data_IF_202285297548
#
_entry.id   IF_202285297548
#
_cell.length_a   1.000
_cell.length_b   1.000
_cell.length_c   1.000
_cell.angle_alpha   90.00
_cell.angle_beta   90.00
_cell.angle_gamma   90.00
#
_symmetry.space_group_name_H-M   'P 1'
#
loop_
_entity.id
_entity.type
_entity.pdbx_description
1 polymer ?
#
# COMPACT_ATOMS: atom_id res chain seq x y z
N UNK A 1 10.95 7.26 15.29
CA UNK A 1 9.57 7.54 14.68
C UNK A 1 8.72 6.79 14.18
N UNK A 2 9.41 4.96 13.57
CA UNK A 2 8.35 4.70 13.09
C UNK A 2 8.08 4.26 11.52
N UNK A 3 8.48 5.94 11.31
CA UNK A 3 8.88 6.09 9.37
C UNK A 3 9.74 4.79 8.91
N UNK A 4 9.43 4.45 7.22
CA UNK A 4 9.82 4.01 6.45
C UNK A 4 9.74 4.07 5.20
N UNK A 5 10.67 4.12 4.44
CA UNK A 5 10.59 4.01 2.71
C UNK A 5 11.07 2.34 2.16
N UNK A 6 10.73 2.56 0.68
CA UNK A 6 10.64 1.43 0.21
C UNK A 6 9.97 1.60 -1.35
N UNK A 7 9.78 0.34 -1.86
CA UNK A 7 9.28 0.68 -3.13
C UNK A 7 8.31 -0.40 -3.38
N UNK A 8 6.93 -0.30 -4.30
CA UNK A 8 6.01 -0.76 -4.69
C UNK A 8 5.82 -1.32 -6.06
N UNK A 9 5.82 -2.34 -6.34
CA UNK A 9 5.66 -2.93 -7.99
C UNK A 9 4.46 -3.50 -8.06
N UNK A 10 2.93 -3.00 -8.54
CA UNK A 10 1.92 -3.70 -8.65
C UNK A 10 1.69 -4.25 -9.50
N UNK A 11 1.01 -5.63 -10.00
CA UNK A 11 0.81 -6.39 -11.08
C UNK A 11 -0.25 -5.70 -11.46
N UNK A 12 -1.25 -4.67 -11.37
CA UNK A 12 -2.18 -4.29 -12.20
C UNK A 12 -2.14 -2.82 -12.47
N UNK A 13 -3.12 -2.52 -13.41
CA UNK A 13 -3.17 -0.84 -13.32
C UNK A 13 -4.62 -0.55 -13.82
N UNK A 14 -4.97 0.20 -14.06
CA UNK A 14 -6.28 1.03 -14.22
C UNK A 14 -5.87 1.77 -16.13
N UNK A 15 -4.91 2.14 -15.69
CA UNK A 15 -4.37 2.87 -17.30
C UNK A 15 -3.59 2.05 -18.03
N UNK A 16 -3.43 2.76 -19.28
CA UNK A 16 -2.95 1.95 -19.97
C UNK A 16 -1.17 1.75 -20.37
N UNK A 17 -0.70 2.74 -19.18
CA UNK A 17 0.85 3.24 -19.29
C UNK A 17 1.11 1.27 -19.03
N UNK A 18 2.57 1.78 -18.90
CA UNK A 18 3.71 0.21 -18.84
C UNK A 18 3.35 0.73 -17.35
N UNK A 19 2.94 -0.27 -16.43
CA UNK A 19 3.73 -0.38 -14.77
C UNK A 19 5.24 -0.54 -14.90
N UNK A 20 5.35 0.53 -13.53
CA UNK A 20 7.19 0.74 -13.41
C UNK A 20 6.86 0.69 -11.74
N UNK A 21 8.08 0.14 -11.40
CA UNK A 21 8.38 0.28 -9.83
C UNK A 21 7.71 1.57 -9.12
N UNK A 22 7.28 1.95 -8.23
CA UNK A 22 7.02 2.98 -7.58
C UNK A 22 7.43 3.64 -6.04
N UNK A 23 7.88 4.75 -5.77
CA UNK A 23 8.40 4.71 -4.66
C UNK A 23 7.46 4.66 -3.07
N UNK A 24 7.46 4.03 -1.93
CA UNK A 24 6.23 3.98 -1.08
C UNK A 24 6.99 4.83 0.23
N UNK A 25 6.22 5.34 0.95
CA UNK A 25 6.59 6.07 2.66
C UNK A 25 5.77 5.89 3.00
N UNK A 26 6.00 5.23 4.52
CA UNK A 26 5.19 5.25 5.57
C UNK A 26 5.33 4.85 7.15
N UNK A 27 4.44 4.92 7.55
CA UNK A 27 4.98 4.64 9.32
C UNK A 27 4.00 3.77 9.77
N UNK A 28 4.93 3.42 10.74
CA UNK A 28 3.88 1.99 11.87
C UNK A 28 4.03 2.62 13.01
N UNK A 29 3.08 1.76 13.71
CA UNK A 29 3.47 1.59 15.56
C UNK A 29 4.42 1.23 15.83
N UNK A 30 5.26 1.91 16.97
CA UNK A 30 6.32 1.27 17.89
C UNK A 30 6.02 -0.37 18.09
N UNK A 31 6.98 -0.96 17.44
CA UNK A 31 6.78 -2.54 18.22
C UNK A 31 6.68 -2.67 19.72
N UNK A 32 6.30 -2.93 20.58
CA UNK A 32 5.96 -3.26 21.71
C UNK A 32 6.60 -5.27 21.38
N UNK A 33 6.99 -5.30 22.92
CA UNK A 33 7.07 -7.32 22.91
C UNK A 33 5.97 -7.38 22.25
N UNK A 34 6.11 -8.72 21.09
CA UNK A 34 4.84 -9.29 20.63
C UNK A 34 3.82 -8.86 19.92
N UNK A 35 3.96 -7.44 19.47
CA UNK A 35 2.99 -6.54 19.25
C UNK A 35 2.67 -6.69 17.56
N UNK A 36 1.51 -7.20 17.27
CA UNK A 36 1.31 -6.89 15.38
C UNK A 36 0.80 -5.51 15.38
N UNK A 37 1.44 -4.87 14.66
CA UNK A 37 1.33 -3.25 15.00
C UNK A 37 0.51 -2.68 13.67
N UNK A 38 -0.21 -1.45 14.01
CA UNK A 38 -1.08 -1.28 12.81
C UNK A 38 0.05 0.27 11.79
N UNK A 39 0.09 0.34 10.56
CA UNK A 39 0.67 0.93 10.11
C UNK A 39 -0.06 1.36 8.66
N UNK A 40 0.74 2.59 7.86
CA UNK A 40 0.15 3.34 6.87
C UNK A 40 1.19 3.38 6.05
N UNK A 41 0.93 3.48 4.73
CA UNK A 41 2.00 3.69 3.56
C UNK A 41 1.03 4.71 2.30
N UNK A 42 2.17 5.73 1.68
CA UNK A 42 1.65 6.33 0.43
C UNK A 42 2.39 5.63 -0.66
N UNK A 43 1.49 5.07 -1.74
CA UNK A 43 2.45 4.87 -2.96
C UNK A 43 2.55 6.33 -3.75
N UNK A 44 3.18 7.06 -4.45
CA UNK A 44 3.12 7.68 -5.55
C UNK A 44 4.10 6.51 -6.92
N UNK A 45 2.33 6.90 -7.59
CA UNK A 45 2.40 5.61 -8.83
C UNK A 45 3.28 6.76 -10.06
N UNK A 46 4.96 6.18 -10.32
CA UNK A 46 5.84 6.33 -11.35
C UNK A 46 5.54 7.07 -12.98
N UNK A 47 4.17 6.16 -12.78
CA UNK A 47 3.90 5.56 -14.01
C UNK A 47 1.99 6.57 -14.35
N UNK A 48 1.85 7.30 -13.83
CA UNK A 48 0.55 7.71 -13.65
C UNK A 48 0.24 8.99 -12.34
N UNK A 49 -0.81 9.83 -13.06
CA UNK A 49 -0.79 11.22 -12.48
C UNK A 49 -1.84 10.43 -10.30
N UNK A 50 -1.46 9.49 -10.72
CA UNK A 50 -2.44 8.49 -9.58
C UNK A 50 -2.01 8.79 -8.14
N UNK A 51 -2.44 8.28 -6.71
CA UNK A 51 -1.73 8.46 -5.77
C UNK A 51 -2.60 7.17 -4.55
N UNK A 52 -2.10 6.43 -4.21
CA UNK A 52 -2.64 5.32 -3.33
C UNK A 52 -2.54 5.35 -2.07
N UNK A 53 -3.00 5.00 -0.90
CA UNK A 53 -2.47 5.20 0.08
C UNK A 53 -3.58 3.51 0.93
N UNK A 54 -2.43 3.07 1.68
CA UNK A 54 -2.56 1.72 2.73
C UNK A 54 -2.61 1.98 3.88
N UNK A 55 -3.63 1.35 4.44
CA UNK A 55 -3.88 1.03 6.05
C UNK A 55 -3.98 -0.45 5.94
N UNK A 56 -3.41 -0.58 7.48
CA UNK A 56 -3.48 -2.17 7.87
C UNK A 56 -3.07 -2.35 8.90
N UNK A 57 -2.76 -4.05 9.29
CA UNK A 57 -1.94 -4.56 10.24
C UNK A 57 -1.20 -5.56 10.03
N UNK A 58 -0.46 -5.91 10.83
CA UNK A 58 0.40 -6.84 10.64
C UNK A 58 -0.14 -8.34 11.90
N UNK A 59 -0.09 -9.08 11.41
CA UNK A 59 -1.03 -10.31 12.35
C UNK A 59 -0.02 -11.59 11.98
N UNK A 60 0.30 -12.20 12.99
CA UNK A 60 1.33 -13.53 12.81
C UNK A 60 0.07 -14.88 12.57
N UNK A 61 0.06 -15.70 12.14
CA UNK A 61 -1.44 -17.02 12.39
C UNK A 61 -0.49 -18.04 13.55
N UNK A 62 -1.47 -18.97 13.46
CA UNK A 62 -1.34 -19.99 14.28
C UNK A 62 0.24 -21.04 13.87
N UNK A 63 0.87 -20.94 12.20
CA UNK A 63 1.65 -21.36 12.16
C UNK A 63 2.98 -20.76 12.21
N UNK A 64 3.07 -19.13 12.49
CA UNK A 64 4.28 -18.48 12.76
C UNK A 64 4.33 -17.31 11.47
N UNK A 65 3.04 -17.66 10.43
CA UNK A 65 2.96 -16.37 9.26
C UNK A 65 2.73 -15.51 9.25
N UNK A 66 3.46 -14.15 9.32
CA UNK A 66 3.01 -12.84 8.73
C UNK A 66 2.35 -12.93 7.92
N UNK A 67 1.21 -12.25 8.14
CA UNK A 67 -0.06 -11.69 7.55
C UNK A 67 -0.48 -10.47 7.48
N UNK A 68 0.19 -9.13 6.18
CA UNK A 68 -0.63 -8.01 6.33
C UNK A 68 -2.32 -7.92 5.55
N UNK A 69 -2.96 -7.05 6.70
CA UNK A 69 -4.18 -7.04 6.23
C UNK A 69 -4.60 -5.68 5.78
N UNK A 70 -4.65 -5.38 5.12
CA UNK A 70 -4.67 -4.08 4.38
C UNK A 70 -6.16 -3.61 4.11
N UNK A 71 -6.19 -2.29 3.63
CA UNK A 71 -7.28 -1.61 2.76
C UNK A 71 -6.40 -0.20 2.26
N UNK A 72 -6.77 -0.11 0.89
CA UNK A 72 -6.65 1.16 0.48
C UNK A 72 -7.33 2.03 -0.53
N UNK A 73 -7.11 3.10 -0.70
CA UNK A 73 -7.94 4.37 -1.05
C UNK A 73 -6.87 4.76 -2.58
N UNK A 74 -6.82 4.66 -4.02
CA UNK A 74 -6.67 5.30 -4.83
C UNK A 74 -6.94 6.51 -5.26
N UNK A 75 -6.55 7.60 -5.08
CA UNK A 75 -7.14 9.27 -5.83
C UNK A 75 -6.54 8.76 -7.35
N UNK A 76 -7.35 9.06 -7.90
CA UNK A 76 -7.08 9.32 -9.60
C UNK A 76 -6.63 10.72 -9.48
N UNK A 77 -6.05 11.16 -10.57
CA UNK A 77 -5.79 12.60 -10.92
C UNK A 77 -7.26 13.14 -12.05
N UNK A 78 -7.91 13.94 -11.87
CA UNK A 78 -9.00 14.84 -12.27
C UNK A 78 -9.06 15.87 -12.73
N UNK A 79 -9.01 16.55 -14.03
CA UNK A 79 -9.06 17.90 -14.59
C UNK A 79 -10.11 18.59 -13.45
N UNK A 80 -10.92 18.47 -13.28
CA UNK A 80 -11.78 19.57 -12.97
C UNK A 80 -12.27 18.99 -11.07
N UNK A 81 -12.87 19.65 -10.61
CA UNK A 81 -13.46 19.47 -9.47
C UNK A 81 -15.06 19.11 -9.28
N UNK A 82 -15.80 18.92 -9.96
CA UNK A 82 -16.89 18.26 -10.48
C UNK A 82 -16.79 16.76 -10.78
N UNK A 83 -15.69 16.29 -11.31
CA UNK A 83 -15.02 15.29 -11.22
C UNK A 83 -14.65 14.47 -10.52
N UNK A 84 -14.69 14.90 -8.63
CA UNK A 84 -13.93 14.61 -7.67
C UNK A 84 -14.88 13.29 -7.28
N UNK A 85 -15.81 13.37 -7.54
CA UNK A 85 -16.88 12.33 -6.85
C UNK A 85 -16.57 11.18 -7.09
N UNK A 86 -15.84 10.62 -8.72
CA UNK A 86 -15.56 9.68 -8.99
C UNK A 86 -14.46 9.22 -9.05
N UNK A 87 -13.36 10.11 -8.38
CA UNK A 87 -11.69 10.36 -8.55
C UNK A 87 -11.15 9.05 -7.47
N UNK A 88 -11.71 8.79 -6.45
CA UNK A 88 -11.45 7.48 -5.47
C UNK A 88 -12.20 6.66 -5.81
N UNK A 89 -11.26 5.26 -5.47
CA UNK A 89 -11.08 4.10 -5.22
C UNK A 89 -10.97 3.32 -4.38
N UNK A 90 -11.76 2.39 -3.64
CA UNK A 90 -11.10 1.65 -2.48
C UNK A 90 -11.02 -0.01 -3.12
N UNK A 91 -10.26 -0.18 -1.89
CA UNK A 91 -10.43 -1.98 -2.03
C UNK A 91 -9.43 -2.32 -0.56
N UNK A 92 -9.06 -3.79 -0.91
CA UNK A 92 -8.00 -4.47 0.18
C UNK A 92 -7.11 -5.22 -0.68
N UNK A 93 -6.31 -5.74 0.60
CA UNK A 93 -4.98 -5.97 -0.19
C UNK A 93 -5.01 -6.96 1.16
N UNK A 94 -4.19 -8.34 0.54
CA UNK A 94 -3.78 -9.50 1.75
C UNK A 94 -2.24 -9.44 1.46
N UNK A 95 -0.84 -9.52 2.00
CA UNK A 95 0.09 -9.74 1.90
C UNK A 95 0.60 -10.58 2.47
N UNK A 96 1.70 -11.40 2.18
CA UNK A 96 2.13 -12.65 2.87
C UNK A 96 3.87 -12.29 2.28
N UNK A 97 4.70 -12.39 2.96
CA UNK A 97 6.61 -12.77 3.07
C UNK A 97 6.88 -13.33 2.03
N UNK A 98 7.20 -12.99 0.84
CA UNK A 98 8.01 -13.66 -0.51
C UNK A 98 9.41 -14.46 0.61
N UNK A 99 9.31 -15.84 0.06
CA UNK A 99 10.24 -16.30 0.51
C UNK A 99 11.31 -16.09 0.18
N UNK A 100 12.70 -15.85 0.66
CA UNK A 100 13.95 -15.50 -0.03
C UNK A 100 14.18 -16.74 -0.71
N UNK A 101 14.57 -16.59 -2.07
CA UNK A 101 15.12 -17.36 -3.24
C UNK A 101 16.70 -16.74 -2.80
N UNK A 102 16.72 -18.66 -2.57
CA UNK A 102 18.21 -18.66 -2.66
C UNK A 102 19.37 -18.31 -3.98
#
# INVERSE_FOLDING_TARGET
DGNFGGSYHTAVTVTSNKIQVSPLQGSQHHPKKNSQPTFGFSVNWSFSGSFTVFTGQCFVDENGNEVLKTMWLLRSDVDKIQDDWKATRVGINVFTRVPLQK
#
